data_IF_672400858394
#
_entry.id   IF_672400858394
#
_cell.length_a   1.000
_cell.length_b   1.000
_cell.length_c   1.000
_cell.angle_alpha   90.00
_cell.angle_beta   90.00
_cell.angle_gamma   90.00
#
_symmetry.space_group_name_H-M   'P 1'
#
loop_
_entity.id
_entity.type
_entity.pdbx_description
1 polymer ?
#
# COMPACT_ATOMS: atom_id res chain seq x y z
N UNK A 1 9.73 20.75 -6.14
CA UNK A 1 9.13 20.20 -6.57
C UNK A 1 8.00 20.34 -5.96
N UNK A 2 7.00 20.24 -6.88
CA UNK A 2 5.35 20.19 -6.26
C UNK A 2 4.43 19.52 -7.28
N UNK A 3 4.77 18.13 -6.61
CA UNK A 3 3.42 16.74 -6.82
C UNK A 3 2.22 16.67 -5.91
N UNK A 4 1.32 16.36 -6.73
CA UNK A 4 -0.02 16.64 -5.95
C UNK A 4 -0.27 15.60 -5.23
N UNK A 5 0.37 14.31 -4.84
CA UNK A 5 0.47 13.62 -4.11
C UNK A 5 1.45 13.55 -2.81
N UNK A 6 2.02 15.07 -2.78
CA UNK A 6 2.82 15.50 -1.78
C UNK A 6 2.20 16.73 -1.18
N UNK A 7 1.19 16.96 -1.62
CA UNK A 7 0.33 18.12 -1.22
C UNK A 7 -0.08 17.91 0.28
N UNK A 8 0.47 17.82 1.58
CA UNK A 8 -0.01 17.07 2.47
C UNK A 8 -1.06 18.70 2.80
N UNK A 9 -1.14 19.76 2.88
CA UNK A 9 -2.37 20.58 3.58
C UNK A 9 -3.38 20.40 2.70
N UNK A 10 -3.18 19.95 1.30
CA UNK A 10 -4.22 19.80 0.21
C UNK A 10 -4.91 18.64 0.75
N UNK A 11 -3.80 17.72 0.34
CA UNK A 11 -4.69 16.21 1.01
C UNK A 11 -5.37 15.80 2.91
N UNK A 12 -4.74 16.17 3.17
CA UNK A 12 -5.26 16.65 4.87
C UNK A 12 -6.68 17.40 4.65
N UNK A 13 -7.11 18.25 3.79
CA UNK A 13 -8.10 18.90 4.06
C UNK A 13 -8.94 17.89 3.20
N UNK A 14 -8.77 17.83 1.63
CA UNK A 14 -9.69 16.29 1.11
C UNK A 14 -9.92 15.38 1.84
N UNK A 15 -9.36 14.45 2.76
CA UNK A 15 -9.93 13.52 3.58
C UNK A 15 -10.75 13.86 4.42
N UNK A 16 -10.43 15.27 5.42
CA UNK A 16 -11.60 15.52 6.45
C UNK A 16 -12.65 15.89 5.93
N UNK A 17 -12.95 16.11 4.59
CA UNK A 17 -14.11 17.05 3.78
C UNK A 17 -14.75 15.36 3.48
N UNK A 18 -14.21 14.74 2.85
CA UNK A 18 -14.49 12.98 2.34
C UNK A 18 -15.19 12.03 3.71
N UNK A 19 -14.55 12.60 4.78
CA UNK A 19 -14.67 11.64 6.21
C UNK A 19 -15.98 11.78 6.23
N UNK A 20 -16.54 12.64 6.32
CA UNK A 20 -17.82 13.20 6.52
C UNK A 20 -18.52 12.64 5.77
N UNK A 21 -18.33 12.39 4.59
CA UNK A 21 -19.51 11.72 3.31
C UNK A 21 -20.07 10.20 3.79
N UNK A 22 -19.15 9.69 4.66
CA UNK A 22 -19.21 8.22 5.17
C UNK A 22 -19.54 8.22 6.82
N UNK A 23 -20.23 9.45 7.13
CA UNK A 23 -20.90 9.40 8.49
C UNK A 23 -21.66 8.61 9.38
N UNK A 24 -21.97 7.06 8.47
CA UNK A 24 -22.61 6.21 9.56
C UNK A 24 -21.20 4.71 10.04
N UNK A 25 -21.37 4.97 11.30
CA UNK A 25 -20.61 3.83 11.65
C UNK A 25 -21.21 2.79 11.54
N UNK A 26 -20.12 1.83 11.05
CA UNK A 26 -19.69 0.75 10.31
C UNK A 26 -18.60 -0.40 11.54
N UNK A 27 -19.48 -1.49 11.38
CA UNK A 27 -18.40 -2.27 12.52
C UNK A 27 -17.48 -2.91 11.63
N UNK A 28 -17.31 -3.27 10.11
CA UNK A 28 -16.98 -3.84 9.12
C UNK A 28 -16.62 -2.43 8.05
N UNK A 29 -15.89 -2.55 7.34
CA UNK A 29 -15.65 -1.71 5.82
C UNK A 29 -14.75 -3.00 4.95
N UNK A 30 -15.93 -3.09 3.92
CA UNK A 30 -15.64 -3.82 2.58
C UNK A 30 -14.60 -2.85 1.57
N UNK A 31 -13.55 -3.16 1.35
CA UNK A 31 -12.57 -2.32 0.35
C UNK A 31 -12.74 -3.03 -0.78
N UNK A 32 -13.03 -2.72 -1.89
CA UNK A 32 -13.00 -3.11 -3.38
C UNK A 32 -12.70 -2.17 -4.24
N UNK A 33 -11.46 -3.01 -4.69
CA UNK A 33 -10.62 -2.79 -5.84
C UNK A 33 -9.17 -3.06 -6.20
N UNK A 34 -8.73 -2.90 -7.09
CA UNK A 34 -6.89 -3.19 -7.83
C UNK A 34 -5.89 -2.87 -7.52
N UNK A 35 -4.94 -3.37 -7.02
CA UNK A 35 -3.32 -2.52 -7.36
C UNK A 35 -3.43 -1.30 -6.55
N UNK A 36 -2.81 -0.30 -7.06
CA UNK A 36 -3.04 0.88 -5.88
C UNK A 36 -4.20 1.53 -5.79
N UNK A 37 -5.56 0.79 -5.96
CA UNK A 37 -6.98 1.12 -5.26
C UNK A 37 -6.80 0.76 -4.18
N UNK A 38 -6.44 -0.38 -3.85
CA UNK A 38 -6.49 -1.07 -2.56
C UNK A 38 -5.05 -1.10 -1.81
N UNK A 39 -3.70 -1.38 -2.29
CA UNK A 39 -2.01 -1.51 -1.95
C UNK A 39 -2.04 -0.26 -0.65
N UNK A 40 -2.03 0.71 -0.66
CA UNK A 40 -1.76 1.80 0.24
C UNK A 40 -2.49 1.82 1.47
N UNK A 41 -4.08 1.40 1.46
CA UNK A 41 -4.62 1.02 2.69
C UNK A 41 -4.70 0.24 3.12
N UNK A 42 -4.32 -0.82 2.33
CA UNK A 42 -3.78 -2.39 3.19
C UNK A 42 -3.02 -2.40 3.66
N UNK A 43 -1.43 -1.34 3.31
CA UNK A 43 -0.15 -1.00 3.75
C UNK A 43 -0.54 -0.70 5.26
N UNK A 44 -1.87 0.55 5.17
CA UNK A 44 -1.53 1.26 6.58
C UNK A 44 -2.36 0.49 7.65
N UNK A 45 -3.57 -0.63 7.26
CA UNK A 45 -4.14 -0.99 8.23
C UNK A 45 -3.66 -2.80 8.78
N UNK A 46 -2.39 -2.77 7.50
CA UNK A 46 -1.80 -4.39 8.28
C UNK A 46 -0.63 -3.75 8.84
N UNK A 47 -0.25 -2.36 9.00
CA UNK A 47 0.82 -2.06 10.06
C UNK A 47 0.01 -1.25 11.18
N UNK A 48 -1.11 -1.21 11.38
CA UNK A 48 -2.04 -0.96 12.47
C UNK A 48 -2.72 -1.89 13.08
N UNK A 49 -2.21 -3.50 12.35
CA UNK A 49 -3.11 -4.72 12.65
C UNK A 49 -4.92 -4.39 12.90
N UNK A 50 -5.28 -3.49 12.00
CA UNK A 50 -6.61 -3.33 11.64
C UNK A 50 -7.66 -4.40 11.08
N UNK A 51 -8.58 -5.26 11.73
CA UNK A 51 -8.63 -6.24 10.74
C UNK A 51 -10.53 -6.13 10.71
N UNK A 52 -11.08 -5.02 11.36
CA UNK A 52 -12.48 -4.72 10.45
C UNK A 52 -12.46 -4.36 9.09
N UNK A 53 -11.24 -3.81 8.76
CA UNK A 53 -11.12 -3.72 7.16
C UNK A 53 -10.88 -5.31 6.04
N UNK A 54 -11.73 -5.35 5.70
CA UNK A 54 -11.50 -6.33 4.81
C UNK A 54 -11.29 -5.70 3.26
N UNK A 55 -10.66 -6.42 2.08
CA UNK A 55 -10.49 -6.16 1.22
C UNK A 55 -10.71 -7.07 0.42
N UNK A 56 -11.61 -6.94 -1.11
CA UNK A 56 -11.33 -7.68 -2.22
C UNK A 56 -10.99 -7.14 -3.36
N UNK A 57 -9.58 -8.03 -3.37
CA UNK A 57 -8.91 -7.27 -4.73
C UNK A 57 -8.28 -8.61 -5.49
N UNK A 58 -9.13 -9.68 -5.88
CA UNK A 58 -9.63 -10.57 -6.21
C UNK A 58 -10.70 -11.16 -6.60
N UNK A 59 -10.31 -11.97 -7.82
CA UNK A 59 -12.05 -12.60 -8.89
C UNK A 59 -12.12 -14.41 -7.90
N UNK A 60 -12.70 -14.32 -6.84
CA UNK A 60 -13.18 -15.75 -5.91
C UNK A 60 -14.25 -15.44 -5.71
N UNK A 61 -15.69 -15.68 -6.98
CA UNK A 61 -17.23 -16.02 -5.80
C UNK A 61 -17.05 -16.72 -4.43
N UNK A 62 -16.80 -17.35 -3.98
CA UNK A 62 -16.97 -18.26 -2.77
C UNK A 62 -16.68 -17.61 -1.85
N UNK A 63 -15.36 -17.01 -1.61
CA UNK A 63 -14.68 -16.20 -0.72
C UNK A 63 -15.88 -14.77 -0.52
N UNK A 64 -16.47 -14.31 -1.90
CA UNK A 64 -17.62 -13.17 -1.47
C UNK A 64 -18.65 -13.71 -0.94
N UNK A 65 -19.54 -14.73 -1.18
CA UNK A 65 -20.37 -15.29 -0.74
C UNK A 65 -19.97 -16.05 0.46
N UNK A 66 -19.18 -16.30 1.05
CA UNK A 66 -18.66 -16.76 2.62
C UNK A 66 -19.02 -14.96 3.12
N UNK A 67 -18.49 -14.28 2.65
CA UNK A 67 -18.26 -12.82 3.34
C UNK A 67 -19.30 -12.09 3.27
N UNK A 68 -20.29 -12.37 2.34
CA UNK A 68 -21.73 -12.25 2.60
C UNK A 68 -22.77 -12.52 3.61
N UNK A 69 -22.18 -13.88 3.70
CA UNK A 69 -22.95 -14.43 4.73
C UNK A 69 -22.30 -14.46 6.15
N UNK A 70 -21.39 -13.94 6.28
CA UNK A 70 -20.55 -13.64 7.86
C UNK A 70 -20.54 -12.65 8.27
N UNK A 71 -20.62 -11.36 7.56
CA UNK A 71 -20.67 -10.16 8.27
C UNK A 71 -22.49 -9.47 8.25
N UNK A 72 -22.29 -9.43 9.17
CA UNK A 72 -23.42 -8.45 9.28
C UNK A 72 -23.76 -7.60 8.69
N UNK A 73 -24.39 -7.66 7.23
CA UNK A 73 -24.47 -6.27 6.35
C UNK A 73 -24.79 -5.13 6.38
N UNK A 74 -26.22 -4.99 7.49
CA UNK A 74 -26.47 -3.58 8.18
C UNK A 74 -25.26 -2.77 9.21
N UNK A 75 -24.57 -3.50 9.48
CA UNK A 75 -23.30 -2.67 9.87
C UNK A 75 -21.94 -2.63 9.06
N UNK A 76 -22.06 -3.25 8.01
CA UNK A 76 -21.00 -2.85 7.20
C UNK A 76 -21.04 -2.12 6.22
N UNK A 77 -20.38 -1.41 5.80
CA UNK A 77 -19.64 -0.54 4.65
C UNK A 77 -18.90 -1.00 3.74
N UNK A 78 -19.36 -0.67 2.21
CA UNK A 78 -18.76 -0.83 1.40
C UNK A 78 -18.05 -0.02 0.53
N UNK A 79 -16.61 0.17 0.04
CA UNK A 79 -16.17 0.97 -0.43
C UNK A 79 -15.32 0.46 -1.59
N UNK A 80 -16.29 0.92 -2.83
CA UNK A 80 -15.73 0.49 -4.20
C UNK A 80 -14.57 1.57 -5.08
N UNK A 81 -13.59 1.20 -5.28
CA UNK A 81 -12.30 2.03 -5.46
C UNK A 81 -11.83 1.65 -7.17
N UNK A 82 -11.90 2.70 -7.86
CA UNK A 82 -11.47 2.77 -9.34
C UNK A 82 -11.35 4.23 -9.67
N UNK A 83 -10.17 4.80 -9.51
CA UNK A 83 -9.61 5.98 -10.57
C UNK A 83 -10.56 6.32 -11.42
N UNK A 84 -10.22 5.24 -13.31
CA UNK A 84 -11.17 5.57 -13.75
C UNK A 84 -12.23 4.93 -13.93
N UNK A 85 -12.46 4.95 -12.85
CA UNK A 85 -14.56 3.98 -12.97
C UNK A 85 -14.49 3.00 -13.83
N UNK A 86 -13.59 2.17 -14.86
CA UNK A 86 -13.76 1.33 -15.69
C UNK A 86 -13.11 -0.18 -15.32
N UNK A 87 -12.62 -0.17 -14.24
CA UNK A 87 -11.25 -1.65 -14.41
C UNK A 87 -12.91 -2.58 -14.00
N UNK A 88 -12.49 -3.17 -14.98
CA UNK A 88 -13.23 -4.31 -15.23
C UNK A 88 -13.89 -5.21 -13.99
N UNK A 89 -12.99 -5.76 -13.05
CA UNK A 89 -13.15 -6.46 -11.54
C UNK A 89 -13.53 -5.99 -10.81
N UNK A 90 -13.18 -4.04 -10.79
CA UNK A 90 -13.85 -3.57 -9.56
C UNK A 90 -15.73 -3.50 -9.97
N UNK A 91 -15.73 -3.53 -11.68
CA UNK A 91 -17.27 -3.30 -11.82
C UNK A 91 -18.02 -5.01 -11.91
N UNK A 92 -17.42 -5.93 -11.94
CA UNK A 92 -18.00 -7.25 -11.93
C UNK A 92 -17.72 -7.59 -10.67
N UNK A 93 -17.40 -7.34 -9.42
CA UNK A 93 -17.52 -7.08 -8.16
C UNK A 93 -18.40 -6.50 -7.94
N UNK A 94 -18.64 -5.54 -8.30
CA UNK A 94 -20.03 -4.41 -8.20
C UNK A 94 -21.28 -5.00 -7.99
N UNK A 95 -21.80 -5.20 -9.40
CA UNK A 95 -22.81 -5.95 -9.96
C UNK A 95 -23.04 -7.14 -8.95
N UNK A 96 -22.35 -8.10 -8.61
CA UNK A 96 -22.09 -9.54 -8.02
C UNK A 96 -22.64 -9.06 -6.49
N UNK A 97 -21.79 -8.02 -5.99
CA UNK A 97 -22.24 -7.50 -4.79
C UNK A 97 -23.98 -7.25 -4.37
N UNK A 98 -23.94 -6.06 -5.61
CA UNK A 98 -25.44 -5.64 -5.82
C UNK A 98 -26.59 -6.54 -5.70
N UNK A 99 -26.72 -7.82 -6.62
CA UNK A 99 -27.40 -8.68 -6.43
C UNK A 99 -27.82 -9.12 -5.21
N UNK A 100 -26.21 -9.78 -4.48
CA UNK A 100 -26.39 -10.30 -3.15
C UNK A 100 -27.21 -9.50 -1.82
N UNK A 101 -26.97 -8.55 -2.15
CA UNK A 101 -26.91 -7.29 -0.99
C UNK A 101 -28.32 -6.48 -0.90
N UNK A 102 -28.84 -6.01 -2.54
CA UNK A 102 -29.70 -5.02 -2.72
C UNK A 102 -31.48 -5.62 -1.82
N UNK A 103 -31.65 -6.85 -1.20
CA UNK A 103 -32.75 -7.41 -0.46
C UNK A 103 -32.69 -7.74 0.71
N UNK A 104 -31.10 -7.29 1.39
CA UNK A 104 -30.67 -7.24 2.62
C UNK A 104 -30.74 -5.77 3.24
N UNK A 105 -30.16 -5.39 2.26
CA UNK A 105 -30.27 -3.84 3.03
C UNK A 105 -30.18 -2.61 2.13
N UNK A 106 -30.26 -1.20 2.60
CA UNK A 106 -30.06 -0.42 1.42
C UNK A 106 -29.01 0.45 0.86
N UNK A 107 -28.98 0.13 -0.27
CA UNK A 107 -27.67 0.08 -1.03
C UNK A 107 -27.19 1.83 -1.31
N UNK A 108 -27.99 2.58 -0.72
CA UNK A 108 -27.30 3.91 -1.06
C UNK A 108 -27.00 4.56 0.70
N UNK A 109 -26.99 3.90 1.50
CA UNK A 109 -26.48 4.17 2.32
C UNK A 109 -25.41 3.13 2.81
N UNK A 110 -25.27 2.35 2.65
CA UNK A 110 -23.81 1.07 2.71
C UNK A 110 -22.68 1.54 1.73
N UNK A 111 -23.46 1.39 0.38
CA UNK A 111 -22.03 1.46 -0.87
C UNK A 111 -21.53 2.65 -1.03
N UNK A 112 -20.53 2.72 -1.23
CA UNK A 112 -19.49 4.25 -1.96
C UNK A 112 -18.77 3.92 -3.10
N UNK A 113 -18.75 5.00 -3.67
CA UNK A 113 -17.89 4.77 -4.25
C UNK A 113 -17.04 6.32 -4.37
N UNK A 114 -15.28 5.14 -4.94
CA UNK A 114 -14.37 6.19 -5.15
C UNK A 114 -13.69 6.25 -6.69
N UNK A 115 -14.21 7.42 -7.14
CA UNK A 115 -13.33 7.46 -8.61
C UNK A 115 -13.69 8.72 -8.90
N UNK A 116 -12.64 9.66 -10.42
CA UNK A 116 -12.82 10.71 -10.92
C UNK A 116 -14.09 10.74 -10.90
N UNK A 117 -14.07 11.80 -10.62
CA UNK A 117 -15.55 12.80 -11.56
C UNK A 117 -15.66 13.33 -12.78
N UNK A 118 -16.16 11.81 -13.65
CA UNK A 118 -15.94 12.14 -14.80
C UNK A 118 -16.99 10.96 -15.10
N UNK A 119 -17.67 10.74 -15.84
CA UNK A 119 -18.34 9.68 -16.75
C UNK A 119 -17.82 8.45 -16.88
N UNK A 120 -18.14 7.33 -15.94
CA UNK A 120 -17.44 6.39 -16.42
C UNK A 120 -18.83 5.32 -15.45
N UNK A 121 -18.04 4.01 -16.01
CA UNK A 121 -19.40 3.16 -15.41
C UNK A 121 -19.57 2.98 -13.76
N UNK A 122 -18.53 3.02 -13.33
CA UNK A 122 -18.65 3.37 -11.66
C UNK A 122 -19.16 4.57 -11.17
N UNK A 123 -19.47 5.67 -11.84
CA UNK A 123 -19.90 6.79 -11.92
C UNK A 123 -21.56 6.46 -12.09
N UNK A 124 -21.79 6.25 -13.35
CA UNK A 124 -23.16 6.05 -13.62
C UNK A 124 -24.03 4.93 -12.46
N UNK A 125 -23.09 4.04 -11.88
CA UNK A 125 -23.78 2.95 -11.15
C UNK A 125 -23.95 3.92 -9.92
N UNK A 126 -23.07 4.54 -9.48
CA UNK A 126 -23.64 5.15 -8.49
C UNK A 126 -24.44 6.34 -8.36
N UNK A 127 -24.67 7.11 -9.28
CA UNK A 127 -26.10 7.88 -9.75
C UNK A 127 -27.13 7.12 -10.12
N UNK A 128 -26.88 5.74 -10.78
CA UNK A 128 -28.50 4.31 -10.56
C UNK A 128 -28.65 3.97 -9.12
N UNK A 129 -27.54 3.79 -8.21
CA UNK A 129 -27.87 3.02 -7.28
C UNK A 129 -28.23 4.44 -5.81
N UNK A 130 -27.96 5.71 -6.49
CA UNK A 130 -27.85 6.64 -5.28
C UNK A 130 -26.89 6.46 -4.05
N UNK A 131 -25.61 5.84 -4.37
CA UNK A 131 -24.39 5.45 -3.78
C UNK A 131 -23.91 7.33 -3.54
N UNK A 132 -23.17 7.25 -2.10
CA UNK A 132 -22.13 8.34 -1.92
C UNK A 132 -21.16 8.28 -2.59
N UNK A 133 -21.17 9.36 -3.09
CA UNK A 133 -19.77 9.52 -4.07
C UNK A 133 -18.29 10.39 -3.06
N UNK A 134 -17.28 9.33 -3.23
CA UNK A 134 -16.13 10.13 -2.95
C UNK A 134 -15.13 10.36 -4.11
N UNK A 135 -14.36 11.63 -4.73
CA UNK A 135 -13.83 12.41 -5.35
C UNK A 135 -12.66 11.50 -4.93
N UNK A 136 -12.01 10.66 -6.38
CA UNK A 136 -10.84 10.24 -6.45
C UNK A 136 -9.85 11.41 -7.39
N UNK A 137 -8.60 12.59 -6.83
CA UNK A 137 -7.89 13.00 -7.80
C UNK A 137 -7.32 12.74 -8.45
N UNK A 138 -7.91 13.45 -9.62
CA UNK A 138 -7.39 12.99 -11.19
C UNK A 138 -5.94 13.28 -11.23
N UNK A 139 -4.82 14.11 -10.51
CA UNK A 139 -3.75 14.08 -11.12
C UNK A 139 -3.07 13.33 -10.49
N UNK A 140 -3.45 12.10 -9.45
CA UNK A 140 -2.81 11.24 -8.47
C UNK A 140 -3.00 10.08 -8.87
N UNK A 141 -2.22 9.35 -9.46
CA UNK A 141 -1.61 7.64 -10.37
C UNK A 141 -1.92 6.63 -8.69
N UNK A 142 -2.30 5.97 -9.10
CA UNK A 142 -2.57 4.83 -8.35
C UNK A 142 -1.71 4.47 -6.98
N UNK A 143 -0.29 4.43 -8.05
CA UNK A 143 0.81 3.37 -7.19
C UNK A 143 1.26 4.82 -6.29
N UNK A 144 0.77 6.22 -6.19
CA UNK A 144 1.50 6.90 -5.62
C UNK A 144 0.16 7.65 -4.65
N UNK A 145 -0.87 7.32 -4.31
CA UNK A 145 -2.11 7.51 -3.86
C UNK A 145 -2.28 6.98 -2.35
N UNK A 146 -1.24 7.09 -1.86
CA UNK A 146 -0.93 6.62 -0.11
C UNK A 146 -1.58 7.44 0.72
N UNK A 147 -1.11 8.80 0.22
CA UNK A 147 -1.46 10.19 1.10
C UNK A 147 -2.89 10.72 0.68
N UNK A 148 -4.00 10.18 -0.56
CA UNK A 148 -4.73 10.46 -1.02
C UNK A 148 -5.88 9.69 -0.36
N UNK A 149 -7.15 10.11 -0.70
CA UNK A 149 -8.55 9.66 -0.30
C UNK A 149 -8.86 8.30 -0.35
N UNK A 150 -8.11 8.01 -1.93
CA UNK A 150 -8.25 6.15 -2.00
C UNK A 150 -7.49 5.47 -1.07
N UNK A 151 -6.59 5.79 -0.39
CA UNK A 151 -5.45 4.72 0.47
C UNK A 151 -5.67 5.52 2.23
N UNK A 152 -6.12 7.09 2.69
CA UNK A 152 -6.41 7.36 3.83
C UNK A 152 -7.53 7.19 4.10
N UNK A 153 -8.92 7.24 3.59
CA UNK A 153 -10.27 6.73 3.92
C UNK A 153 -10.80 5.75 4.29
N UNK A 154 -10.02 4.44 3.79
CA UNK A 154 -10.57 2.82 3.84
C UNK A 154 -8.97 2.65 5.26
N UNK A 155 -7.64 3.32 4.96
CA UNK A 155 -6.78 2.98 6.03
C UNK A 155 -7.21 3.54 7.31
N UNK A 156 -7.29 4.81 7.33
CA UNK A 156 -7.28 5.48 8.78
C UNK A 156 -9.85 5.27 9.25
N UNK A 157 -10.46 4.59 8.93
CA UNK A 157 -11.78 4.71 9.01
C UNK A 157 -12.20 4.24 10.46
N UNK A 158 -11.03 3.81 11.09
CA UNK A 158 -11.46 3.41 12.25
C UNK A 158 -10.37 4.04 13.51
N UNK A 159 -9.29 4.21 12.90
CA UNK A 159 -8.08 4.83 13.82
C UNK A 159 -7.96 6.36 13.39
N UNK A 160 -8.84 7.38 12.37
CA UNK A 160 -8.94 8.71 12.10
C UNK A 160 -8.50 9.66 12.66
N UNK A 161 -7.85 9.69 14.00
CA UNK A 161 -7.09 10.50 15.10
C UNK A 161 -5.60 10.13 14.39
N UNK A 162 -5.13 8.75 14.54
CA UNK A 162 -4.18 8.79 13.67
C UNK A 162 -3.20 9.54 12.26
N UNK A 163 -4.30 9.72 11.45
CA UNK A 163 -4.02 10.52 10.17
C UNK A 163 -3.44 11.48 9.90
N UNK A 164 -3.71 12.10 10.96
CA UNK A 164 -2.55 13.80 11.23
C UNK A 164 -1.11 12.92 10.88
N UNK A 165 -1.13 12.91 12.31
CA UNK A 165 0.40 11.85 12.56
C UNK A 165 1.07 11.48 11.12
N UNK A 166 0.45 10.56 10.59
CA UNK A 166 0.96 10.02 9.24
C UNK A 166 1.69 10.95 8.21
N UNK A 167 0.48 11.99 8.22
CA UNK A 167 0.64 13.22 7.40
C UNK A 167 1.53 13.98 7.23
N UNK A 168 2.06 13.91 9.11
CA UNK A 168 3.08 14.66 9.67
C UNK A 168 4.34 14.40 9.15
N UNK A 169 4.37 12.94 9.02
CA UNK A 169 5.57 11.99 8.94
C UNK A 169 6.12 12.53 7.55
N UNK A 170 5.06 12.28 6.41
CA UNK A 170 5.34 12.57 5.15
C UNK A 170 5.94 14.30 4.92
N UNK A 171 5.16 15.18 5.95
CA UNK A 171 6.01 16.52 5.80
C UNK A 171 7.49 16.76 6.55
N UNK A 172 7.69 16.01 7.28
CA UNK A 172 9.28 15.69 7.89
C UNK A 172 10.10 15.14 6.43
N UNK A 173 9.30 14.28 5.82
CA UNK A 173 10.64 13.68 5.04
C UNK A 173 10.84 14.30 3.69
N UNK A 174 9.60 15.38 3.40
CA UNK A 174 9.57 16.46 2.35
C UNK A 174 11.26 17.47 2.84
N UNK A 175 11.28 17.61 4.31
CA UNK A 175 12.41 18.27 4.54
C UNK A 175 13.97 17.54 4.51
N UNK A 176 13.93 16.12 4.74
CA UNK A 176 14.76 15.40 4.41
C UNK A 176 15.27 14.14 3.05
N UNK A 177 15.50 15.51 2.02
CA UNK A 177 15.00 14.62 0.50
C UNK A 177 16.57 14.23 0.03
N UNK A 178 17.64 15.01 1.00
CA UNK A 178 18.57 13.88 0.54
C UNK A 178 18.70 12.82 1.01
N UNK A 179 18.00 12.52 1.60
CA UNK A 179 18.26 10.82 2.45
C UNK A 179 17.47 10.25 1.12
N UNK A 180 16.42 10.46 0.34
CA UNK A 180 16.20 9.77 -0.79
C UNK A 180 16.93 9.90 -2.08
N UNK A 181 17.46 11.03 -2.26
CA UNK A 181 18.63 11.46 -3.19
C UNK A 181 20.19 10.61 -2.91
N UNK A 182 20.47 10.01 -1.45
CA UNK A 182 21.18 9.32 -1.23
C UNK A 182 20.94 7.35 -1.69
N UNK A 183 20.03 7.25 -0.87
CA UNK A 183 19.06 6.09 -1.65
C UNK A 183 18.83 5.55 -3.06
N UNK A 184 18.60 6.57 -3.85
CA UNK A 184 18.62 6.14 -5.36
C UNK A 184 19.87 6.11 -5.70
N UNK A 185 20.77 7.10 -5.51
CA UNK A 185 22.19 6.63 -6.06
C UNK A 185 22.57 5.30 -5.67
N UNK A 186 22.33 4.81 -4.20
CA UNK A 186 22.50 3.47 -3.87
C UNK A 186 22.40 2.43 -4.95
N UNK A 187 21.35 2.48 -4.79
CA UNK A 187 20.13 1.74 -5.74
C UNK A 187 20.93 1.98 -7.31
N UNK A 188 21.08 2.95 -7.52
CA UNK A 188 21.62 2.96 -9.57
C UNK A 188 23.13 2.39 -9.73
N UNK A 189 23.61 2.36 -8.22
CA UNK A 189 25.24 1.67 -8.48
C UNK A 189 24.55 0.46 -8.22
N UNK A 190 23.84 0.13 -7.58
CA UNK A 190 23.72 -1.39 -7.56
C UNK A 190 23.17 -2.02 -8.36
N UNK A 191 22.50 -1.67 -9.31
CA UNK A 191 22.19 -1.72 -10.88
C UNK A 191 23.18 -1.99 -11.62
N UNK A 192 23.89 -0.83 -11.77
CA UNK A 192 25.42 -0.76 -12.54
C UNK A 192 26.31 -2.16 -11.64
N UNK A 193 25.99 -2.56 -10.95
CA UNK A 193 26.86 -3.91 -10.33
C UNK A 193 25.89 -5.11 -10.78
N UNK A 194 25.02 -5.11 -11.74
CA UNK A 194 23.92 -6.26 -12.06
C UNK A 194 23.18 -6.47 -11.12
N UNK A 195 22.94 -5.95 -10.31
CA UNK A 195 22.06 -5.96 -8.81
C UNK A 195 20.39 -5.64 -9.65
N UNK A 196 19.63 -6.75 -10.07
CA UNK A 196 18.80 -6.53 -10.92
C UNK A 196 17.20 -7.45 -10.32
N UNK A 197 17.72 -7.25 -8.75
CA UNK A 197 16.61 -7.96 -7.83
C UNK A 197 16.83 -7.46 -6.35
N UNK A 198 15.45 -6.56 -6.00
CA UNK A 198 15.73 -6.17 -4.41
C UNK A 198 14.86 -6.97 -3.90
N UNK A 199 15.03 -7.54 -2.60
CA UNK A 199 14.65 -8.47 -2.08
C UNK A 199 14.23 -7.62 -0.68
N UNK A 200 12.73 -7.37 -0.36
CA UNK A 200 12.36 -6.99 0.89
C UNK A 200 12.12 -8.15 1.88
N UNK A 201 13.13 -8.15 3.06
CA UNK A 201 13.38 -9.30 4.07
C UNK A 201 12.68 -8.53 5.07
N UNK A 202 10.94 -9.76 4.99
CA UNK A 202 10.34 -8.85 5.98
C UNK A 202 10.10 -9.31 7.22
N UNK A 203 10.69 -8.72 8.47
CA UNK A 203 10.34 -9.12 10.16
C UNK A 203 9.17 -8.75 11.05
N UNK A 204 7.87 -9.19 10.60
CA UNK A 204 7.03 -9.13 11.68
C UNK A 204 6.18 -8.70 10.12
N UNK A 205 4.71 -9.44 10.54
CA UNK A 205 3.67 -9.88 10.10
C UNK A 205 2.99 -8.30 9.45
N UNK A 206 2.87 -7.73 9.93
CA UNK A 206 2.62 -6.01 9.87
C UNK A 206 2.94 -5.51 8.85
N UNK A 207 4.28 -5.50 8.63
CA UNK A 207 5.19 -5.19 7.64
C UNK A 207 5.17 -5.88 6.01
N UNK A 208 4.39 -6.90 6.10
CA UNK A 208 4.13 -7.49 4.74
C UNK A 208 3.42 -6.75 3.61
N UNK A 209 2.38 -6.19 3.62
CA UNK A 209 1.41 -5.10 2.88
C UNK A 209 2.01 -3.79 2.19
N UNK A 210 3.04 -3.33 3.68
CA UNK A 210 4.04 -2.06 3.16
C UNK A 210 5.19 -3.02 2.26
N UNK A 211 5.69 -3.96 2.78
CA UNK A 211 6.67 -4.66 1.25
C UNK A 211 5.96 -4.42 0.00
N UNK A 212 4.65 -4.93 0.03
CA UNK A 212 3.73 -5.16 -0.75
C UNK A 212 3.41 -3.80 -2.15
N UNK A 213 3.26 -3.05 -1.01
CA UNK A 213 3.41 -1.14 -1.35
C UNK A 213 4.36 -0.75 -2.11
N UNK A 214 5.67 -1.48 -1.96
CA UNK A 214 7.01 -0.83 -2.25
C UNK A 214 7.30 -1.92 -3.30
N UNK A 215 6.50 -3.05 -3.76
CA UNK A 215 7.06 -3.66 -4.40
C UNK A 215 6.28 -2.89 -5.82
N UNK A 216 4.79 -2.55 -5.72
CA UNK A 216 4.31 -1.80 -6.80
C UNK A 216 5.13 -0.74 -7.07
N UNK A 217 5.03 0.60 -6.23
CA UNK A 217 5.73 1.32 -6.50
C UNK A 217 6.80 1.15 -7.37
N UNK A 218 8.05 0.43 -7.13
CA UNK A 218 9.19 0.25 -8.13
C UNK A 218 8.99 -0.13 -9.29
N UNK A 219 8.35 -1.22 -8.91
CA UNK A 219 7.77 -1.92 -10.46
C UNK A 219 7.16 -1.81 -11.36
N UNK A 220 6.45 -0.56 -11.14
CA UNK A 220 5.87 -0.17 -12.31
C UNK A 220 5.99 1.37 -12.53
N UNK A 221 6.80 1.84 -11.80
CA UNK A 221 7.20 3.34 -11.89
C UNK A 221 9.22 3.11 -12.95
N UNK A 222 9.55 1.85 -12.96
CA UNK A 222 10.87 1.81 -12.61
C UNK A 222 10.98 0.85 -14.62
N UNK A 223 10.21 0.24 -14.04
CA UNK A 223 10.25 -1.04 -15.16
C UNK A 223 9.28 -0.58 -16.48
N UNK A 224 10.30 0.18 -17.14
CA UNK A 224 10.62 1.20 -18.41
C UNK A 224 11.51 0.97 -18.96
N UNK A 225 11.47 0.46 -20.59
CA UNK A 225 12.81 0.89 -21.40
C UNK A 225 13.83 -0.60 -21.22
N UNK A 226 13.50 -1.61 -20.83
CA UNK A 226 14.02 -2.51 -19.95
C UNK A 226 15.08 -2.58 -19.14
N UNK A 227 14.91 -1.00 -18.03
CA UNK A 227 15.18 -0.81 -17.39
C UNK A 227 14.25 -1.34 -15.53
N UNK A 228 15.13 -0.58 -14.94
CA UNK A 228 13.81 -1.37 -13.49
C UNK A 228 14.33 -2.40 -12.57
N UNK A 229 14.23 -3.27 -11.88
CA UNK A 229 14.74 -4.27 -11.10
C UNK A 229 13.66 -5.12 -10.73
N UNK A 230 13.63 -6.46 -10.54
CA UNK A 230 12.78 -7.29 -9.63
C UNK A 230 12.22 -6.93 -8.37
N UNK A 231 11.49 -6.56 -7.87
CA UNK A 231 10.95 -6.26 -6.34
C UNK A 231 10.51 -8.11 -5.84
N UNK A 232 10.80 -8.33 -4.89
CA UNK A 232 10.75 -9.68 -3.99
C UNK A 232 10.45 -9.56 -2.99
N UNK A 233 9.13 -9.35 -2.26
CA UNK A 233 9.08 -9.38 -1.04
C UNK A 233 8.84 -10.96 -0.51
N UNK A 234 9.70 -11.14 0.47
CA UNK A 234 9.50 -12.39 1.51
C UNK A 234 9.61 -11.79 2.95
N UNK A 235 8.67 -12.96 3.33
CA UNK A 235 8.01 -12.77 4.74
C UNK A 235 8.92 -13.90 5.68
N UNK A 236 9.64 -13.46 6.04
CA UNK A 236 10.52 -13.70 7.39
C UNK A 236 9.75 -13.94 8.76
N UNK A 237 9.96 -15.59 9.61
CA UNK A 237 10.88 -16.43 9.11
C UNK A 237 10.80 -17.71 7.92
N UNK A 238 9.11 -17.27 7.56
CA UNK A 238 8.40 -18.22 6.72
C UNK A 238 9.48 -18.84 5.13
N UNK A 239 9.75 -17.57 4.40
CA UNK A 239 10.43 -17.63 3.81
C UNK A 239 12.25 -18.03 4.02
N UNK A 240 12.86 -18.29 4.40
CA UNK A 240 14.18 -18.72 5.60
C UNK A 240 13.78 -20.13 4.81
N UNK A 241 13.04 -20.49 5.17
CA UNK A 241 12.95 -22.20 4.85
C UNK A 241 12.03 -22.27 3.16
N UNK A 242 12.56 -21.64 2.22
CA UNK A 242 12.29 -21.97 0.96
C UNK A 242 13.17 -21.40 0.51
N UNK A 243 13.48 -19.41 0.52
CA UNK A 243 14.04 -19.19 -0.85
C UNK A 243 15.75 -18.69 0.12
N UNK A 244 16.13 -18.73 0.99
CA UNK A 244 17.16 -18.37 1.93
C UNK A 244 18.70 -18.88 0.64
N UNK A 245 18.15 -20.24 0.52
CA UNK A 245 19.46 -20.75 -0.11
C UNK A 245 20.08 -19.67 -1.24
N UNK A 246 18.57 -19.70 -2.09
CA UNK A 246 19.17 -19.08 -3.17
C UNK A 246 19.57 -17.59 -3.06
N UNK A 247 18.95 -16.65 -1.88
CA UNK A 247 19.81 -15.37 -1.80
C UNK A 247 21.44 -15.44 -1.07
N UNK A 248 21.62 -16.44 -0.81
CA UNK A 248 22.77 -16.62 0.20
C UNK A 248 24.36 -17.26 -0.81
N UNK A 249 23.52 -18.19 -1.60
CA UNK A 249 24.72 -19.07 -2.10
C UNK A 249 23.92 -19.26 -4.01
N UNK A 250 23.22 -18.53 -4.47
CA UNK A 250 22.71 -18.34 -5.89
C UNK A 250 23.65 -17.19 -6.27
N UNK A 251 23.06 -16.76 -7.60
CA UNK A 251 23.64 -15.41 -8.39
C UNK A 251 23.91 -14.29 -7.32
N UNK A 252 24.77 -13.67 -7.45
CA UNK A 252 25.05 -12.24 -6.69
C UNK A 252 24.93 -10.83 -7.19
N UNK A 253 23.13 -11.14 -7.52
CA UNK A 253 22.20 -10.37 -8.59
C UNK A 253 21.34 -9.56 -7.17
N UNK A 254 21.53 -9.52 -6.22
CA UNK A 254 20.55 -9.19 -5.40
C UNK A 254 20.93 -8.03 -4.21
N UNK A 255 20.20 -7.02 -4.33
CA UNK A 255 20.20 -5.67 -2.89
C UNK A 255 19.47 -6.41 -1.65
N UNK A 256 19.91 -5.92 -0.95
CA UNK A 256 18.17 -6.38 0.04
C UNK A 256 18.22 -5.63 0.74
N UNK A 257 17.00 -5.27 1.60
CA UNK A 257 16.93 -4.68 2.88
C UNK A 257 15.94 -5.50 3.51
N UNK A 258 16.43 -4.98 4.93
CA UNK A 258 15.47 -5.96 6.46
C UNK A 258 14.46 -4.65 6.75
N UNK A 259 13.22 -5.02 6.39
CA UNK A 259 12.17 -4.36 7.64
C UNK A 259 11.62 -5.05 8.91
N UNK A 260 11.77 -4.26 9.54
CA UNK A 260 10.96 -5.45 11.18
C UNK A 260 10.92 -4.37 11.96
N UNK A 261 10.10 -4.93 12.33
CA UNK A 261 8.51 -4.53 13.61
C UNK A 261 9.93 -4.69 14.69
N UNK A 262 9.73 -3.69 15.60
CA UNK A 262 9.83 -3.87 17.20
C UNK A 262 8.85 -4.00 17.96
N UNK A 263 8.63 -4.55 18.55
CA UNK A 263 7.28 -4.89 19.92
C UNK A 263 7.84 -4.79 21.36
N UNK A 264 7.20 -3.87 22.10
CA UNK A 264 7.94 -3.42 24.14
C UNK A 264 7.41 -5.11 24.30
N UNK A 265 6.50 -5.74 23.78
CA UNK A 265 6.06 -6.90 24.46
C UNK A 265 7.15 -7.96 24.08
N UNK A 266 7.91 -8.23 25.61
CA UNK A 266 8.80 -8.99 25.94
C UNK A 266 7.89 -10.51 25.73
N UNK A 267 8.53 -11.17 24.83
CA UNK A 267 8.26 -12.67 24.72
C UNK A 267 9.10 -13.50 23.85
N UNK A 268 8.56 -15.29 24.40
CA UNK A 268 9.72 -15.41 23.46
C UNK A 268 9.60 -15.52 21.55
N UNK A 269 8.63 -15.13 21.61
CA UNK A 269 8.09 -15.38 19.66
C UNK A 269 8.78 -13.87 19.20
N UNK A 270 8.40 -13.27 19.68
CA UNK A 270 9.00 -11.33 19.64
C UNK A 270 10.63 -11.68 19.94
N UNK A 271 11.23 -12.31 20.81
CA UNK A 271 12.72 -12.38 20.40
C UNK A 271 13.33 -13.35 19.42
N UNK A 272 12.61 -14.30 19.67
CA UNK A 272 13.40 -15.34 18.80
C UNK A 272 13.03 -14.41 16.31
N UNK A 273 12.10 -13.79 16.88
CA UNK A 273 11.99 -13.28 15.31
C UNK A 273 12.66 -12.01 15.55
N UNK A 274 13.60 -11.57 16.40
CA UNK A 274 14.75 -10.39 16.48
C UNK A 274 15.95 -10.88 16.31
N UNK A 275 16.11 -12.11 16.96
CA UNK A 275 17.67 -12.75 16.89
C UNK A 275 17.58 -13.39 15.50
N UNK A 276 16.27 -13.60 15.19
CA UNK A 276 16.38 -14.62 13.36
C UNK A 276 16.72 -12.86 12.54
N UNK A 277 16.41 -12.08 12.75
CA UNK A 277 16.59 -10.58 11.86
C UNK A 277 18.13 -10.29 12.38
N UNK A 278 18.33 -10.33 13.00
CA UNK A 278 20.11 -9.54 13.65
C UNK A 278 20.89 -11.35 13.09
N UNK A 279 20.72 -12.20 13.20
CA UNK A 279 21.60 -13.04 12.58
C UNK A 279 21.33 -13.61 10.80
N UNK A 280 20.31 -12.90 10.41
CA UNK A 280 20.49 -12.60 8.73
C UNK A 280 21.22 -11.14 8.92
N UNK A 281 20.91 -10.10 9.41
CA UNK A 281 21.81 -9.17 9.41
C UNK A 281 23.32 -9.08 9.22
N UNK A 282 23.69 -10.14 10.24
CA UNK A 282 24.88 -10.26 10.26
C UNK A 282 25.87 -11.55 9.27
N UNK A 283 24.75 -12.15 8.74
CA UNK A 283 24.98 -13.09 7.66
C UNK A 283 25.50 -12.78 6.25
N UNK A 284 24.49 -11.48 6.24
CA UNK A 284 24.49 -10.91 4.96
C UNK A 284 26.13 -10.35 4.81
N UNK A 285 26.14 -9.44 5.74
CA UNK A 285 27.29 -8.23 6.11
C UNK A 285 28.76 -9.17 6.25
N UNK A 286 28.46 -10.52 6.89
CA UNK A 286 29.75 -11.50 6.50
C UNK A 286 30.02 -12.21 5.22
N UNK A 287 29.00 -12.18 4.56
CA UNK A 287 29.08 -12.09 2.69
C UNK A 287 29.71 -10.88 2.24
N UNK A 288 30.30 -9.94 2.79
CA UNK A 288 29.83 -8.78 1.96
C UNK A 288 28.78 -7.78 1.33
N UNK A 289 27.79 -8.55 1.54
CA UNK A 289 26.36 -7.55 1.31
C UNK A 289 25.88 -6.99 2.37
N UNK A 290 25.60 -5.52 1.95
CA UNK A 290 25.38 -4.09 3.21
C UNK A 290 23.80 -4.25 2.70
N UNK A 291 22.80 -4.39 3.71
CA UNK A 291 21.34 -4.23 3.37
C UNK A 291 21.19 -3.17 4.20
N UNK A 292 20.06 -2.85 3.53
CA UNK A 292 19.76 -1.15 4.62
C UNK A 292 18.86 -2.13 5.39
N UNK A 293 18.91 -1.28 6.34
CA UNK A 293 17.63 -1.39 7.61
C UNK A 293 16.24 -0.61 8.20
N UNK A 294 15.45 -1.13 7.96
CA UNK A 294 14.41 -0.37 8.16
C UNK A 294 13.73 -0.78 9.43
N UNK A 295 13.54 0.27 10.69
CA UNK A 295 13.17 -0.20 11.69
C UNK A 295 11.80 0.01 12.08
N UNK A 296 11.02 -0.37 13.01
CA UNK A 296 9.43 0.17 12.80
C UNK A 296 9.18 0.11 14.16
N UNK A 297 8.45 0.62 14.93
CA UNK A 297 7.48 -0.12 16.08
C UNK A 297 6.36 0.29 15.73
N UNK A 298 5.38 -0.72 17.41
CA UNK A 298 3.94 -0.49 17.30
C UNK A 298 3.39 1.05 17.08
N UNK A 299 2.45 0.86 16.36
CA UNK A 299 1.25 2.20 16.10
C UNK A 299 2.28 3.20 16.03
N UNK A 300 3.33 3.76 15.67
CA UNK A 300 4.79 4.68 15.15
C UNK A 300 4.21 5.29 13.43
N UNK A 301 2.91 5.19 13.33
CA UNK A 301 2.10 5.80 11.76
C UNK A 301 3.03 7.26 11.61
N UNK A 302 3.46 8.02 12.36
CA UNK A 302 4.50 9.16 11.80
C UNK A 302 5.68 7.99 11.11
N UNK A 303 6.58 7.27 11.50
CA UNK A 303 7.62 6.93 11.20
C UNK A 303 7.05 6.18 9.66
N UNK A 304 5.64 5.97 9.50
CA UNK A 304 4.98 5.35 8.40
C UNK A 304 4.68 5.79 7.44
N UNK A 305 4.42 6.74 7.63
CA UNK A 305 4.15 8.02 6.87
C UNK A 305 5.42 8.47 6.41
N UNK A 306 6.34 9.23 7.29
CA UNK A 306 7.93 9.12 6.53
C UNK A 306 8.32 8.58 6.05
N UNK A 307 8.42 7.30 6.65
CA UNK A 307 8.71 6.08 5.38
C UNK A 307 8.32 6.34 3.99
N UNK A 308 6.98 5.77 3.78
CA UNK A 308 6.64 6.15 2.26
C UNK A 308 6.78 7.56 1.51
N UNK A 309 6.79 8.09 2.40
CA UNK A 309 7.23 9.63 1.51
C UNK A 309 8.77 9.06 0.95
N UNK A 310 9.71 9.07 2.24
CA UNK A 310 11.18 8.90 1.57
C UNK A 310 10.47 7.40 0.46
N UNK A 311 10.70 6.39 0.19
CA UNK A 311 10.15 5.73 -1.04
C UNK A 311 9.59 6.65 -2.14
N UNK A 312 8.41 7.48 -1.90
CA UNK A 312 8.04 8.15 -3.00
C UNK A 312 9.25 8.63 -3.49
N UNK A 313 10.09 9.40 -2.56
CA UNK A 313 10.91 10.53 -3.52
C UNK A 313 12.04 9.58 -4.22
N UNK A 314 12.46 8.67 -3.67
CA UNK A 314 13.45 7.43 -3.97
C UNK A 314 13.03 7.26 -5.38
N UNK A 315 12.19 6.82 -5.49
CA UNK A 315 11.50 6.53 -6.65
C UNK A 315 11.28 6.94 -8.06
N UNK A 316 11.09 9.13 -7.24
CA UNK A 316 11.24 10.22 -8.65
C UNK A 316 12.57 10.10 -8.74
N UNK A 317 13.71 10.09 -8.08
CA UNK A 317 15.23 10.27 -8.03
C UNK A 317 15.78 9.50 -8.86
N UNK A 318 15.35 8.03 -8.49
CA UNK A 318 16.08 7.04 -9.31
C UNK A 318 15.48 6.96 -10.83
N UNK A 319 14.23 7.13 -10.78
CA UNK A 319 13.80 7.17 -12.41
C UNK A 319 14.29 8.35 -12.89
N UNK A 320 14.90 9.22 -12.15
CA UNK A 320 15.37 9.96 -13.65
C UNK A 320 16.82 9.75 -13.63
N UNK A 321 17.60 9.30 -12.57
CA UNK A 321 19.19 8.78 -13.25
C UNK A 321 18.82 7.28 -14.18
N UNK A 322 17.57 6.76 -14.02
CA UNK A 322 17.50 5.97 -14.86
C UNK A 322 16.76 6.26 -16.29
N UNK A 323 17.47 7.85 -16.21
CA UNK A 323 15.86 8.34 -17.54
C UNK A 323 14.66 7.86 -18.04
N UNK A 324 13.96 7.17 -17.12
CA UNK A 324 12.47 7.01 -17.39
C UNK A 324 11.44 8.23 -16.57
N UNK A 325 10.88 7.95 -17.76
CA UNK A 325 9.44 8.85 -16.52
C UNK A 325 8.37 8.02 -15.46
N UNK A 326 8.97 7.94 -14.44
CA UNK A 326 7.90 7.08 -12.84
C UNK A 326 6.18 7.72 -13.69
N UNK A 327 5.83 8.80 -13.87
CA UNK A 327 4.32 8.67 -13.75
C UNK A 327 3.42 7.88 -14.64
N UNK A 328 4.13 7.99 -15.83
CA UNK A 328 3.57 7.04 -17.23
C UNK A 328 3.36 6.13 -16.91
N UNK A 329 2.00 5.15 -17.23
CA UNK A 329 1.89 4.14 -17.81
C UNK A 329 1.47 3.31 -18.46
N UNK A 330 2.04 2.96 -19.72
CA UNK A 330 2.14 2.43 -21.45
C UNK A 330 1.20 0.96 -21.38
N UNK A 331 1.82 0.26 -20.70
CA UNK A 331 1.11 -1.23 -20.63
C UNK A 331 0.22 -1.78 -20.05
N UNK A 332 -0.74 -0.62 -19.10
CA UNK A 332 -1.84 -1.24 -18.33
C UNK A 332 -3.24 -1.59 -18.56
#
# INVERSE_FOLDING_TARGET
>A
MNYPFLDFEKLEKKFLLSREIISQKFENIVVIGFGGSTQGSKAINSFLNEIRVIYIDHLHSDIIDNLVVTLNLEKTGFIFISKSGKTSETLSIFEYLIDKCKNKINISNHFFSLTEDKQSQLHDFSLQHSMKFIEHDPDIGGRFSIFSNTSLIPGFYFNSDLCKNFLEGGREAMEEKGLAEDLADQLSQSMKNNKNIAAYLIYGHELLEVGNWKKQLFAESLGKNGKGFMPVVSEMTKDQHSILQLFLDGPRNVFFEIMSMESDKVNLINMTLSNHMSAMNETLIKQGLKPRISIFKENDVKKLGFYFCIEILTVIFLAKLLNVDPFVQELS
#
